data_IF_197216016428
#
_entry.id   IF_197216016428
#
_cell.length_a   1.000
_cell.length_b   1.000
_cell.length_c   1.000
_cell.angle_alpha   90.00
_cell.angle_beta   90.00
_cell.angle_gamma   90.00
#
_symmetry.space_group_name_H-M   'P 1'
#
loop_
_entity.id
_entity.type
_entity.pdbx_description
1 polymer ?
#
# COMPACT_ATOMS: atom_id res chain seq x y z
N UNK A 1 -5.48 17.27 11.02
CA UNK A 1 -5.29 15.65 10.40
C UNK A 1 -6.79 14.71 10.79
N UNK A 2 -6.93 14.23 9.79
CA UNK A 2 -8.14 13.17 10.23
C UNK A 2 -7.97 11.81 10.84
N UNK A 3 -8.85 11.37 11.45
CA UNK A 3 -8.94 10.10 12.22
C UNK A 3 -8.00 8.90 10.81
N UNK A 4 -8.29 9.31 9.55
CA UNK A 4 -8.67 8.74 8.67
C UNK A 4 -6.74 7.94 8.51
N UNK A 5 -6.11 9.81 8.22
CA UNK A 5 -4.80 9.73 8.24
C UNK A 5 -3.71 9.41 9.09
N UNK A 6 -4.05 9.09 10.07
CA UNK A 6 -3.63 9.11 11.69
C UNK A 6 -3.48 7.46 11.69
N UNK A 7 -5.28 6.73 11.17
CA UNK A 7 -5.11 5.37 11.32
C UNK A 7 -4.17 4.74 9.73
N UNK A 8 -3.60 5.21 8.79
CA UNK A 8 -2.49 5.31 7.82
C UNK A 8 -1.30 5.20 8.40
N UNK A 9 -1.19 6.46 9.12
CA UNK A 9 -0.02 6.52 9.80
C UNK A 9 0.74 5.08 10.47
N UNK A 10 -0.11 4.96 11.65
CA UNK A 10 -0.07 3.70 11.95
C UNK A 10 -0.25 2.09 11.59
N UNK A 11 -0.76 2.25 10.54
CA UNK A 11 -0.45 1.19 9.50
C UNK A 11 0.96 0.99 9.07
N UNK A 12 1.39 1.90 8.39
CA UNK A 12 2.76 2.21 7.25
C UNK A 12 3.66 1.74 8.89
N UNK A 13 3.76 2.42 10.35
CA UNK A 13 4.43 2.21 10.66
C UNK A 13 4.92 0.33 11.07
N UNK A 14 3.31 0.01 11.50
CA UNK A 14 3.63 -1.60 11.64
C UNK A 14 3.92 -2.60 10.99
N UNK A 15 3.61 -1.85 9.79
CA UNK A 15 4.10 -2.27 8.19
C UNK A 15 5.78 -3.12 8.44
N UNK A 16 6.22 -1.95 8.90
CA UNK A 16 7.57 -1.44 9.21
C UNK A 16 8.63 -2.53 9.89
N UNK A 17 7.63 -2.91 11.04
CA UNK A 17 7.68 -3.10 12.35
C UNK A 17 7.38 -4.85 11.97
N UNK A 18 6.97 -5.54 11.46
CA UNK A 18 6.06 -6.38 10.81
C UNK A 18 7.12 -7.32 9.64
N UNK A 19 7.39 -6.41 8.82
CA UNK A 19 8.22 -6.84 7.93
C UNK A 19 10.00 -7.30 8.61
N UNK A 20 10.04 -6.24 9.43
CA UNK A 20 11.68 -6.46 10.30
C UNK A 20 11.18 -8.09 10.99
N UNK A 21 10.26 -8.83 11.67
CA UNK A 21 9.68 -9.35 12.14
C UNK A 21 9.72 -10.85 11.41
N UNK A 22 9.28 -10.99 10.29
CA UNK A 22 9.14 -11.93 9.43
C UNK A 22 9.88 -11.38 8.05
N UNK A 23 11.24 -11.33 8.38
CA UNK A 23 12.45 -11.63 7.16
C UNK A 23 12.14 -12.02 6.04
N UNK A 24 11.51 -13.15 6.20
CA UNK A 24 10.99 -14.42 5.17
C UNK A 24 9.77 -14.33 4.10
N UNK A 25 9.09 -13.54 4.70
CA UNK A 25 7.54 -12.71 4.07
C UNK A 25 7.94 -11.21 3.36
N UNK A 26 7.44 -11.08 2.44
CA UNK A 26 7.13 -9.85 1.53
C UNK A 26 6.18 -8.88 1.84
N UNK A 27 6.21 -8.27 2.91
CA UNK A 27 5.24 -7.50 3.68
C UNK A 27 5.48 -5.57 3.00
N UNK A 28 4.89 -5.26 2.62
CA UNK A 28 4.89 -3.94 2.25
C UNK A 28 3.37 -3.18 2.38
N UNK A 29 3.46 -1.77 2.51
CA UNK A 29 2.64 -0.73 2.73
C UNK A 29 2.30 0.00 0.61
N UNK A 30 0.93 0.01 0.50
CA UNK A 30 0.73 0.94 -0.78
C UNK A 30 -0.30 2.03 -0.89
N UNK A 31 -0.52 2.85 -1.37
CA UNK A 31 -1.01 3.92 -1.67
C UNK A 31 -1.96 3.65 -2.96
N UNK A 32 -3.24 2.81 -3.44
CA UNK A 32 -3.19 2.86 -4.88
C UNK A 32 -3.28 3.86 -5.60
N UNK A 33 -3.80 5.14 -5.07
CA UNK A 33 -4.31 6.57 -5.62
C UNK A 33 -5.22 6.41 -5.29
N UNK A 34 -6.05 7.76 -6.32
CA UNK A 34 -7.32 8.18 -5.75
C UNK A 34 -8.10 7.36 -7.64
N UNK A 35 -9.34 6.27 -6.19
CA UNK A 35 -9.52 5.52 -6.87
C UNK A 35 -11.26 5.45 -6.75
N UNK A 36 -12.23 5.36 -8.16
CA UNK A 36 -13.80 5.31 -7.94
C UNK A 36 -14.05 4.65 -7.40
N UNK A 37 -14.75 4.45 -5.48
CA UNK A 37 -14.56 3.72 -5.15
C UNK A 37 -16.26 4.66 -3.74
N UNK A 38 -16.95 3.73 -3.68
CA UNK A 38 -18.05 3.53 -1.96
C UNK A 38 -17.21 5.16 -1.45
N UNK A 39 -16.04 4.33 -1.19
CA UNK A 39 -15.41 5.82 0.39
C UNK A 39 -14.92 6.80 -0.75
N UNK A 40 -14.69 6.35 -1.84
CA UNK A 40 -14.87 8.33 -2.30
C UNK A 40 -16.06 8.53 -2.88
N UNK A 41 -16.97 7.96 -2.77
CA UNK A 41 -18.40 8.56 -3.35
C UNK A 41 -18.23 8.42 -4.67
N UNK A 42 -17.63 7.70 -5.49
CA UNK A 42 -17.43 7.17 -6.78
C UNK A 42 -16.50 8.20 -7.42
N UNK A 43 -15.80 9.17 -6.65
CA UNK A 43 -15.19 10.39 -7.49
C UNK A 43 -13.79 9.15 -7.59
N UNK A 44 -12.91 10.08 -8.56
CA UNK A 44 -11.15 9.57 -8.22
C UNK A 44 -11.35 9.50 -10.00
N UNK A 45 -10.02 9.98 -10.11
CA UNK A 45 -9.17 9.29 -11.73
C UNK A 45 -8.72 7.69 -12.08
N UNK A 46 -8.90 7.01 -11.18
CA UNK A 46 -8.58 5.59 -11.07
C UNK A 46 -9.71 4.77 -10.87
N UNK A 47 -9.97 3.66 -11.94
CA UNK A 47 -10.71 2.67 -12.14
C UNK A 47 -10.73 1.73 -10.98
N UNK A 48 -11.57 0.98 -9.84
CA UNK A 48 -11.18 -0.13 -9.38
C UNK A 48 -10.03 -1.17 -9.98
N UNK A 49 -10.02 -1.24 -10.54
CA UNK A 49 -9.44 -2.55 -11.56
C UNK A 49 -7.89 -1.61 -11.95
N UNK A 50 -7.70 -0.58 -11.98
CA UNK A 50 -6.26 0.48 -12.19
C UNK A 50 -5.56 0.66 -10.64
N UNK A 51 -6.32 0.85 -9.86
CA UNK A 51 -5.99 0.62 -8.44
C UNK A 51 -5.48 -0.16 -8.12
N UNK A 52 -6.02 -1.14 -8.32
CA UNK A 52 -5.68 -2.86 -7.95
C UNK A 52 -4.50 -3.13 -8.59
N UNK A 53 -4.01 -2.98 -9.74
CA UNK A 53 -2.83 -3.30 -9.83
C UNK A 53 -1.29 -2.69 -9.56
N UNK A 54 -1.70 -2.14 -8.38
CA UNK A 54 -0.14 -1.91 -7.64
C UNK A 54 -0.49 -3.23 -6.68
N UNK A 55 -1.79 -3.14 -6.02
CA UNK A 55 -1.68 -4.23 -5.03
C UNK A 55 -1.36 -5.17 -5.56
N UNK A 56 -1.84 -5.59 -6.62
CA UNK A 56 -1.75 -7.14 -7.09
C UNK A 56 -0.10 -7.21 -7.46
N UNK A 57 0.60 -6.70 -8.12
CA UNK A 57 1.90 -6.92 -8.34
C UNK A 57 2.78 -6.78 -7.00
N UNK A 58 2.31 -6.07 -6.14
CA UNK A 58 3.19 -6.58 -5.03
C UNK A 58 2.97 -7.65 -4.02
N UNK A 59 1.60 -8.31 -4.31
CA UNK A 59 1.18 -9.57 -3.72
C UNK A 59 1.49 -10.24 -4.90
N UNK A 60 2.35 -10.25 -5.64
CA UNK A 60 2.49 -11.84 -6.65
C UNK A 60 4.22 -11.70 -7.06
N UNK A 61 4.97 -10.65 -5.79
CA UNK A 61 6.18 -10.48 -5.68
C UNK A 61 6.79 -11.90 -5.68
N UNK A 62 7.86 -12.34 -6.09
CA UNK A 62 9.20 -13.36 -6.00
C UNK A 62 9.47 -13.61 -4.59
N UNK A 63 9.80 -14.32 -4.41
CA UNK A 63 10.32 -14.58 -2.57
C UNK A 63 11.72 -13.96 -2.81
N UNK A 64 11.66 -13.42 -1.16
CA UNK A 64 12.87 -12.68 -1.41
C UNK A 64 13.08 -11.26 -2.03
N UNK A 65 11.62 -10.70 -2.73
CA UNK A 65 11.19 -9.34 -3.34
C UNK A 65 11.37 -8.52 -1.68
N UNK A 66 11.74 -7.48 -2.43
CA UNK A 66 11.05 -5.98 -1.23
C UNK A 66 10.01 -6.38 -0.37
N UNK A 67 10.67 -5.74 1.20
CA UNK A 67 9.98 -5.62 2.08
C UNK A 67 10.41 -4.83 2.97
N UNK A 68 9.20 -4.40 3.94
CA UNK A 68 9.38 -3.26 4.78
C UNK A 68 8.99 -1.71 3.80
N UNK A 69 8.74 -1.63 2.35
CA UNK A 69 8.83 -0.40 2.03
C UNK A 69 7.14 -0.08 1.74
N UNK A 70 7.40 1.30 1.22
CA UNK A 70 6.16 2.72 0.89
C UNK A 70 6.10 2.46 -0.43
N UNK A 71 4.74 2.12 -1.05
CA UNK A 71 4.49 2.13 -2.41
C UNK A 71 3.35 3.29 -2.72
N UNK A 72 3.78 4.47 -3.45
CA UNK A 72 2.53 5.11 -4.41
C UNK A 72 2.40 4.52 -5.77
N UNK A 73 1.59 3.53 -5.81
CA UNK A 73 1.27 3.18 -7.08
C UNK A 73 2.05 1.74 -7.09
N UNK A 74 3.19 2.08 -8.71
CA UNK A 74 4.32 1.13 -8.64
C UNK A 74 5.48 2.07 -8.38
N UNK A 75 5.62 3.15 -7.99
CA UNK A 75 6.60 3.75 -7.40
C UNK A 75 7.28 3.69 -5.96
N UNK A 76 8.24 3.12 -5.09
CA UNK A 76 8.73 3.23 -4.24
C UNK A 76 8.61 4.62 -3.32
N UNK A 77 8.48 4.70 -2.71
CA UNK A 77 8.52 6.47 -1.81
C UNK A 77 9.11 5.82 -0.14
N UNK A 78 9.73 6.78 0.38
CA UNK A 78 10.28 7.30 1.49
C UNK A 78 8.61 6.96 2.90
N UNK A 79 8.79 6.83 3.77
CA UNK A 79 7.80 6.66 4.50
C UNK A 79 7.64 8.46 5.60
#
# INVERSE_FOLDING_TARGET
MSTYIISKIALNAYTRVVARKYPSICINAVCPGFVKTDLNYNIGYLTPDEGAESIVRLALLPIGGPSGLFFIRKEEKPF
#
